data_IF_038998349890
#
_entry.id   IF_038998349890
#
_cell.length_a   1.000
_cell.length_b   1.000
_cell.length_c   1.000
_cell.angle_alpha   90.00
_cell.angle_beta   90.00
_cell.angle_gamma   90.00
#
_symmetry.space_group_name_H-M   'P 1'
#
loop_
_entity.id
_entity.type
_entity.pdbx_description
1 polymer ?
#
# COMPACT_ATOMS: atom_id res chain seq x y z
N UNK A 1 -22.04 -11.71 -22.62
CA UNK A 1 -20.80 -11.23 -21.43
C UNK A 1 -20.53 -10.45 -20.75
N UNK A 2 -19.50 -9.74 -21.76
CA UNK A 2 -18.37 -8.61 -21.88
C UNK A 2 -19.66 -6.98 -21.78
N UNK A 3 -20.21 -7.14 -22.01
CA UNK A 3 -21.21 -6.22 -21.82
C UNK A 3 -22.07 -5.72 -20.45
N UNK A 4 -22.32 -6.91 -19.39
CA UNK A 4 -22.67 -7.03 -18.41
C UNK A 4 -21.60 -6.95 -17.40
N UNK A 5 -20.39 -7.08 -17.54
CA UNK A 5 -19.25 -6.76 -16.88
C UNK A 5 -18.97 -5.40 -16.93
N UNK A 6 -18.94 -4.57 -18.37
CA UNK A 6 -18.60 -3.26 -18.13
C UNK A 6 -19.92 -2.26 -17.51
N UNK A 7 -21.04 -3.04 -17.46
CA UNK A 7 -22.45 -2.43 -16.45
C UNK A 7 -21.88 -2.36 -15.36
N UNK A 8 -21.64 -3.81 -14.61
CA UNK A 8 -21.64 -4.03 -13.57
C UNK A 8 -20.58 -2.82 -12.65
N UNK A 9 -19.02 -2.84 -13.56
CA UNK A 9 -17.96 -1.89 -12.82
C UNK A 9 -18.71 -0.28 -12.94
N UNK A 10 -19.73 0.32 -14.34
CA UNK A 10 -20.21 1.57 -13.92
C UNK A 10 -21.27 1.58 -13.17
N UNK A 11 -21.89 0.91 -12.90
CA UNK A 11 -22.94 0.48 -12.08
C UNK A 11 -22.06 0.32 -10.41
N UNK A 12 -21.15 -0.02 -10.35
CA UNK A 12 -20.49 0.13 -8.99
C UNK A 12 -19.95 1.18 -8.69
N UNK A 13 -18.97 2.04 -9.63
CA UNK A 13 -19.08 3.32 -9.87
C UNK A 13 -20.14 4.46 -9.64
N UNK A 14 -21.15 4.55 -10.43
CA UNK A 14 -22.22 5.52 -9.98
C UNK A 14 -22.76 5.12 -8.83
N UNK A 15 -23.20 4.12 -8.03
CA UNK A 15 -23.46 3.97 -6.93
C UNK A 15 -22.31 4.48 -6.03
N UNK A 16 -21.23 4.56 -5.53
CA UNK A 16 -20.22 4.85 -4.94
C UNK A 16 -20.37 6.52 -4.89
N UNK A 17 -20.41 7.10 -6.03
CA UNK A 17 -20.97 8.39 -6.32
C UNK A 17 -21.70 9.28 -5.90
N UNK A 18 -22.88 8.85 -6.20
CA UNK A 18 -24.26 8.92 -6.12
C UNK A 18 -24.78 8.77 -4.20
N UNK A 19 -23.91 8.20 -3.41
CA UNK A 19 -23.91 7.87 -1.79
C UNK A 19 -23.91 9.47 -1.59
N UNK A 20 -24.72 10.25 -1.00
CA UNK A 20 -24.71 10.87 0.12
C UNK A 20 -24.09 10.98 1.18
N UNK A 21 -23.31 11.66 1.71
CA UNK A 21 -22.70 11.53 3.17
C UNK A 21 -23.45 11.98 4.20
N UNK A 22 -24.47 12.83 4.33
CA UNK A 22 -25.52 13.75 5.00
C UNK A 22 -26.59 12.62 5.43
N UNK A 23 -26.90 11.67 4.61
CA UNK A 23 -27.60 10.21 4.59
C UNK A 23 -27.28 9.43 6.31
N UNK A 24 -28.38 9.26 6.99
CA UNK A 24 -27.92 8.69 8.27
C UNK A 24 -27.56 7.12 7.92
N UNK A 25 -27.96 6.43 6.63
CA UNK A 25 -27.68 5.38 6.21
C UNK A 25 -26.43 5.24 5.44
N UNK A 26 -25.39 6.27 5.40
CA UNK A 26 -23.97 6.29 4.70
C UNK A 26 -23.19 5.05 4.75
N UNK A 27 -23.30 4.80 6.60
CA UNK A 27 -22.32 4.01 6.82
C UNK A 27 -22.18 2.84 6.41
N UNK A 28 -23.69 2.71 6.91
CA UNK A 28 -23.73 0.52 6.23
C UNK A 28 -24.12 0.55 4.53
N UNK A 29 -24.79 1.55 3.92
CA UNK A 29 -24.70 1.36 2.25
C UNK A 29 -23.21 1.27 1.66
N UNK A 30 -22.27 2.51 2.47
CA UNK A 30 -21.09 2.15 1.90
C UNK A 30 -20.44 0.99 2.26
N UNK A 31 -20.26 0.28 3.49
CA UNK A 31 -20.21 -0.99 3.90
C UNK A 31 -20.26 -2.14 2.87
N UNK A 32 -21.18 -1.81 2.13
CA UNK A 32 -21.76 -3.07 0.72
C UNK A 32 -21.97 -2.20 -0.91
N UNK A 33 -21.31 -1.14 -0.67
CA UNK A 33 -20.76 -0.65 -2.02
C UNK A 33 -19.21 -0.87 -2.46
N UNK A 34 -18.56 -0.52 -1.44
CA UNK A 34 -17.08 -0.34 -1.88
C UNK A 34 -16.67 -2.06 -2.01
N UNK A 35 -16.96 -3.35 -1.25
CA UNK A 35 -16.35 -4.10 -2.00
C UNK A 35 -16.88 -4.62 -3.24
N UNK A 36 -17.76 -4.57 -3.49
CA UNK A 36 -18.48 -4.51 -4.98
C UNK A 36 -17.20 -3.44 -6.28
N UNK A 37 -17.31 -2.49 -6.15
CA UNK A 37 -16.38 -2.16 -6.65
C UNK A 37 -14.75 -2.54 -6.88
N UNK A 38 -14.24 -2.86 -5.27
CA UNK A 38 -13.05 -3.41 -5.18
C UNK A 38 -12.92 -4.75 -5.54
N UNK A 39 -14.12 -6.09 -6.04
CA UNK A 39 -14.39 -7.09 -6.77
C UNK A 39 -14.27 -6.53 -7.70
N UNK A 40 -14.89 -5.20 -9.10
CA UNK A 40 -14.79 -5.14 -10.20
C UNK A 40 -14.03 -5.30 -11.47
N UNK A 41 -12.35 -5.27 -10.81
CA UNK A 41 -11.11 -5.95 -11.52
C UNK A 41 -11.16 -7.35 -11.52
N UNK A 42 -11.12 -8.19 -10.65
CA UNK A 42 -11.48 -9.51 -10.16
C UNK A 42 -12.46 -10.37 -11.44
N UNK A 43 -13.95 -9.56 -11.59
CA UNK A 43 -14.82 -10.25 -12.45
C UNK A 43 -14.75 -9.79 -13.48
N UNK A 44 -13.74 -8.64 -14.23
CA UNK A 44 -13.19 -8.58 -15.25
C UNK A 44 -12.29 -9.63 -15.60
N UNK A 45 -11.35 -10.29 -14.88
CA UNK A 45 -9.87 -10.88 -14.94
C UNK A 45 -11.34 -12.42 -15.45
N UNK A 46 -11.91 -12.24 -14.61
CA UNK A 46 -12.72 -13.68 -15.29
C UNK A 46 -13.82 -13.89 -15.89
N UNK A 47 -13.98 -12.89 -16.92
CA UNK A 47 -14.65 -12.55 -18.19
C UNK A 47 -14.04 -13.06 -19.44
N UNK A 48 -15.10 -13.77 -20.40
CA UNK A 48 -14.50 -14.20 -21.74
C UNK A 48 -13.91 -13.03 -22.66
N UNK A 49 -13.36 -12.12 -21.65
CA UNK A 49 -12.98 -10.92 -23.00
C UNK A 49 -11.68 -10.97 -23.62
N UNK A 50 -11.20 -10.46 -24.91
CA UNK A 50 -10.20 -10.71 -25.31
C UNK A 50 -9.11 -10.15 -24.23
N UNK A 51 -7.80 -10.83 -23.83
CA UNK A 51 -6.83 -10.42 -23.05
C UNK A 51 -6.52 -8.83 -22.93
N UNK A 52 -6.08 -7.75 -24.30
CA UNK A 52 -6.08 -6.66 -25.02
C UNK A 52 -7.06 -5.83 -23.90
N UNK A 53 -8.66 -6.16 -24.51
CA UNK A 53 -9.46 -5.67 -23.67
C UNK A 53 -9.47 -5.42 -22.37
N UNK A 54 -9.20 -6.53 -21.80
CA UNK A 54 -9.13 -6.82 -19.83
C UNK A 54 -8.12 -6.22 -19.29
N UNK A 55 -6.64 -5.95 -19.84
CA UNK A 55 -5.56 -5.20 -19.84
C UNK A 55 -5.89 -3.67 -20.04
N UNK A 56 -6.18 -3.42 -20.73
CA UNK A 56 -7.06 -2.10 -21.24
C UNK A 56 -8.04 -1.15 -20.20
N UNK A 57 -9.03 -1.93 -19.54
CA UNK A 57 -10.34 -2.26 -18.79
C UNK A 57 -9.37 -1.54 -17.53
N UNK A 58 -8.64 -2.44 -17.13
CA UNK A 58 -7.82 -2.72 -15.47
C UNK A 58 -7.55 -1.21 -15.55
N UNK A 59 -6.65 -1.27 -16.36
CA UNK A 59 -5.46 -0.04 -16.42
C UNK A 59 -6.46 1.35 -16.61
N UNK A 60 -7.30 1.44 -17.50
CA UNK A 60 -8.10 2.84 -17.33
C UNK A 60 -8.89 2.53 -15.56
N UNK A 61 -9.17 1.44 -15.36
CA UNK A 61 -10.32 1.55 -13.81
C UNK A 61 -8.86 2.35 -12.50
N UNK A 62 -7.22 1.83 -12.80
CA UNK A 62 -6.57 1.73 -11.94
C UNK A 62 -6.03 3.41 -12.13
N UNK A 63 -5.86 4.21 -13.83
CA UNK A 63 -5.30 5.30 -13.99
C UNK A 63 -6.33 6.24 -13.40
N UNK A 64 -7.56 6.05 -13.91
CA UNK A 64 -9.00 7.21 -13.90
C UNK A 64 -9.51 6.73 -12.98
N UNK A 65 -10.14 5.95 -11.74
CA UNK A 65 -10.64 5.69 -10.51
C UNK A 65 -9.92 6.42 -9.56
N UNK A 66 -8.60 5.71 -9.59
CA UNK A 66 -7.99 5.98 -8.47
C UNK A 66 -7.74 7.75 -7.90
N UNK A 67 -7.68 8.38 -9.01
CA UNK A 67 -6.96 9.73 -8.81
C UNK A 67 -8.95 10.24 -8.62
N UNK A 68 -9.95 10.20 -9.02
CA UNK A 68 -11.43 10.64 -8.80
C UNK A 68 -11.66 10.15 -7.35
N UNK A 69 -11.29 8.76 -7.16
CA UNK A 69 -12.09 8.19 -5.78
C UNK A 69 -10.96 9.11 -4.56
N UNK A 70 -9.79 9.17 -4.77
CA UNK A 70 -9.25 9.90 -3.30
C UNK A 70 -9.41 11.45 -3.75
N UNK A 71 -9.98 11.93 -4.54
CA UNK A 71 -10.12 13.29 -4.59
C UNK A 71 -11.57 13.96 -3.71
N UNK A 72 -12.59 12.72 -3.85
CA UNK A 72 -13.84 12.88 -3.20
C UNK A 72 -13.88 12.44 -1.92
N UNK A 73 -12.98 11.15 -1.66
CA UNK A 73 -12.68 10.96 -0.06
C UNK A 73 -11.45 10.07 -0.08
N UNK A 74 -10.80 10.37 0.92
CA UNK A 74 -9.27 9.78 0.95
C UNK A 74 -9.54 8.23 1.56
N UNK A 75 -10.91 8.03 2.29
CA UNK A 75 -11.21 6.98 2.98
C UNK A 75 -10.75 5.84 2.15
N UNK A 76 -11.39 5.91 0.75
CA UNK A 76 -11.40 4.45 -0.01
C UNK A 76 -10.18 4.37 -0.46
N UNK A 77 -9.24 5.35 -0.36
CA UNK A 77 -8.01 5.28 -0.92
C UNK A 77 -6.92 4.52 -0.09
N UNK A 78 -6.97 5.15 1.28
CA UNK A 78 -6.42 4.75 2.41
C UNK A 78 -6.84 2.77 2.26
N UNK A 79 -8.24 2.61 2.57
CA UNK A 79 -8.58 0.86 2.21
C UNK A 79 -7.99 0.24 0.95
N UNK A 80 -7.82 0.74 -0.44
CA UNK A 80 -7.24 0.45 -0.74
C UNK A 80 -5.78 -0.06 -1.48
N UNK A 81 -5.23 1.51 -0.73
CA UNK A 81 -3.86 0.80 -0.24
C UNK A 81 -3.41 -0.14 0.80
N UNK A 82 -4.35 -0.46 1.50
CA UNK A 82 -4.24 -1.40 2.45
C UNK A 82 -4.75 -2.97 2.53
N UNK A 83 -5.36 -2.71 1.55
CA UNK A 83 -5.95 -4.63 0.71
C UNK A 83 -4.64 -4.56 -0.39
N UNK A 84 -4.02 -3.41 -0.69
CA UNK A 84 -2.85 -3.80 -2.04
C UNK A 84 -1.96 -4.45 -0.93
N UNK A 85 -0.82 -3.36 0.03
CA UNK A 85 -0.43 -4.25 0.74
C UNK A 85 -0.32 -5.68 1.57
N UNK A 86 -1.63 -6.13 2.03
CA UNK A 86 -2.05 -7.66 2.03
C UNK A 86 -2.35 -8.32 0.77
N UNK A 87 -2.96 -8.14 -0.43
CA UNK A 87 -2.46 -8.60 -1.67
C UNK A 87 -1.08 -8.81 -1.83
N UNK A 88 -0.26 -7.87 -1.88
CA UNK A 88 1.32 -7.64 -1.88
C UNK A 88 1.94 -8.85 -1.00
N UNK A 89 1.55 -8.90 0.40
CA UNK A 89 2.00 -9.65 1.35
C UNK A 89 1.57 -11.53 1.20
N UNK A 90 0.57 -11.22 0.51
CA UNK A 90 -0.06 -12.58 0.04
C UNK A 90 0.45 -13.28 -1.04
N UNK A 91 0.81 -12.33 -2.01
CA UNK A 91 1.50 -12.77 -3.26
C UNK A 91 3.21 -13.65 -2.84
N UNK A 92 3.84 -12.45 -2.24
CA UNK A 92 4.44 -12.71 -1.25
C UNK A 92 5.04 -14.27 -0.88
N UNK A 93 3.67 -14.15 -0.17
CA UNK A 93 3.84 -15.43 0.79
C UNK A 93 3.58 -16.84 0.29
N UNK A 94 2.72 -16.64 -1.10
CA UNK A 94 2.96 -17.91 -2.14
C UNK A 94 3.84 -18.08 -2.91
N UNK A 95 5.14 -17.34 -2.90
CA UNK A 95 6.21 -17.45 -3.39
C UNK A 95 7.11 -18.40 -3.38
N UNK A 96 7.31 -18.01 -1.20
CA UNK A 96 7.99 -18.61 -0.41
C UNK A 96 7.02 -20.35 -0.34
N UNK A 97 6.19 -19.95 0.96
CA UNK A 97 5.43 -21.55 0.79
C UNK A 97 4.46 -21.97 -0.08
N UNK A 98 4.20 -21.40 -0.98
CA UNK A 98 3.56 -22.25 -2.59
C UNK A 98 4.49 -22.81 -3.60
N UNK A 99 5.39 -22.42 -4.03
CA UNK A 99 6.64 -22.47 -4.86
C UNK A 99 7.78 -22.85 -4.36
N UNK A 100 8.42 -22.35 -2.58
CA UNK A 100 9.60 -23.23 -2.52
C UNK A 100 9.23 -24.14 -1.53
N UNK A 101 8.09 -24.40 -1.09
CA UNK A 101 7.63 -25.45 0.32
C UNK A 101 8.09 -24.94 1.44
N UNK A 102 8.84 -23.88 1.67
CA UNK A 102 9.32 -23.86 3.20
C UNK A 102 8.07 -23.40 4.03
N UNK A 103 8.15 -23.22 5.15
CA UNK A 103 6.90 -22.89 6.17
C UNK A 103 8.00 -21.61 6.59
N UNK A 104 7.59 -20.18 6.18
CA UNK A 104 8.28 -19.03 6.70
C UNK A 104 7.01 -18.14 7.61
N UNK A 105 7.06 -18.39 8.49
CA UNK A 105 6.32 -17.58 9.68
C UNK A 105 6.89 -15.91 10.10
N UNK A 106 7.92 -15.90 9.53
CA UNK A 106 9.13 -14.48 9.72
C UNK A 106 8.82 -13.48 8.60
N UNK A 107 7.91 -14.09 7.57
CA UNK A 107 7.29 -12.87 6.23
C UNK A 107 7.34 -11.72 6.75
N UNK A 108 6.11 -11.03 7.54
CA UNK A 108 6.59 -10.09 8.32
C UNK A 108 7.35 -9.19 8.47
N UNK A 109 8.54 -9.78 9.03
CA UNK A 109 9.76 -9.12 9.11
C UNK A 109 10.30 -8.52 7.99
N UNK A 110 10.37 -8.80 7.08
CA UNK A 110 10.52 -8.16 5.63
C UNK A 110 10.00 -7.29 5.32
N UNK A 111 8.79 -7.20 5.28
CA UNK A 111 7.69 -6.04 5.27
C UNK A 111 7.88 -4.61 6.00
N UNK A 112 8.12 -4.80 7.54
CA UNK A 112 8.70 -4.14 8.26
C UNK A 112 9.89 -3.69 8.09
N UNK A 113 11.20 -4.06 7.74
CA UNK A 113 12.46 -3.65 7.63
C UNK A 113 12.47 -2.54 6.51
N UNK A 114 11.64 -2.74 5.79
CA UNK A 114 10.83 -1.89 4.35
C UNK A 114 10.24 -1.04 4.62
N UNK A 115 9.07 -1.04 5.60
CA UNK A 115 8.15 -0.15 5.79
C UNK A 115 9.26 1.30 6.91
N UNK A 116 9.69 0.67 7.60
CA UNK A 116 10.67 1.14 8.78
C UNK A 116 11.58 2.29 8.37
N UNK A 117 12.40 1.31 7.43
CA UNK A 117 13.44 2.09 5.98
C UNK A 117 12.40 3.59 5.75
N UNK A 118 11.58 3.52 4.73
CA UNK A 118 11.28 5.06 4.75
C UNK A 118 10.44 5.83 5.29
N UNK A 119 9.70 5.10 6.79
CA UNK A 119 9.21 6.08 7.89
C UNK A 119 10.16 6.63 8.68
N UNK A 120 11.44 6.55 8.93
CA UNK A 120 12.16 7.28 9.59
C UNK A 120 12.92 8.02 9.16
N UNK A 121 13.11 8.49 7.56
CA UNK A 121 13.96 9.39 6.89
C UNK A 121 12.68 10.11 6.73
N UNK A 122 11.19 9.76 6.46
CA UNK A 122 10.13 10.69 6.27
C UNK A 122 9.25 11.46 7.61
N UNK A 123 9.56 10.74 8.48
CA UNK A 123 8.46 10.97 9.67
C UNK A 123 8.98 12.56 10.55
N UNK A 124 8.05 13.03 11.24
CA UNK A 124 8.04 14.03 12.00
C UNK A 124 8.62 13.53 13.64
N UNK A 125 8.46 12.22 13.64
CA UNK A 125 8.89 11.78 15.18
C UNK A 125 10.16 11.95 15.58
N UNK A 126 10.50 12.21 16.94
CA UNK A 126 11.82 12.78 17.36
C UNK A 126 12.92 11.55 17.17
N UNK A 127 13.25 11.45 16.10
CA UNK A 127 13.93 10.45 15.33
C UNK A 127 15.51 11.06 15.68
N UNK A 128 16.84 10.07 15.90
CA UNK A 128 18.14 10.71 15.60
C UNK A 128 17.86 11.14 13.93
N UNK A 129 17.19 10.92 13.02
CA UNK A 129 17.02 11.35 11.43
C UNK A 129 16.37 12.76 11.92
N UNK A 130 15.81 13.00 12.34
CA UNK A 130 14.98 14.19 11.89
C UNK A 130 15.86 15.09 12.96
N UNK A 131 16.18 14.89 14.06
CA UNK A 131 17.30 15.38 14.94
C UNK A 131 18.31 15.98 14.60
N UNK A 132 19.16 15.15 13.48
CA UNK A 132 19.87 15.86 12.68
C UNK A 132 19.96 16.16 11.33
N UNK A 133 18.58 16.60 11.18
CA UNK A 133 17.97 17.11 9.56
C UNK A 133 18.15 16.31 8.60
N UNK A 134 18.15 15.30 8.69
CA UNK A 134 18.03 14.02 7.43
C UNK A 134 17.09 13.65 6.77
N UNK A 135 15.74 14.29 6.86
CA UNK A 135 14.27 14.82 6.72
C UNK A 135 14.45 14.48 4.97
N UNK A 136 14.02 13.10 4.28
CA UNK A 136 14.55 13.09 2.59
C UNK A 136 13.06 14.02 2.49
N UNK A 137 12.91 14.54 1.66
CA UNK A 137 11.90 14.83 0.03
C UNK A 137 10.86 13.88 -0.01
N UNK A 138 9.90 14.22 0.04
CA UNK A 138 8.95 13.49 -0.23
C UNK A 138 8.96 12.05 -2.02
N UNK A 139 9.92 13.05 -2.98
CA UNK A 139 10.44 12.18 -4.09
C UNK A 139 10.68 11.24 -4.35
N UNK A 140 12.18 11.53 -3.12
CA UNK A 140 12.91 10.28 -3.00
C UNK A 140 12.40 8.81 -2.24
N UNK A 141 10.92 8.87 -2.13
CA UNK A 141 10.29 7.63 -2.40
C UNK A 141 10.66 6.71 -3.20
N UNK A 142 10.78 7.15 -4.60
CA UNK A 142 11.40 6.07 -5.79
C UNK A 142 12.53 5.22 -5.18
N UNK A 143 13.18 6.19 -4.98
CA UNK A 143 14.43 5.70 -4.33
C UNK A 143 14.51 4.72 -2.95
N UNK A 144 13.91 5.27 -2.08
CA UNK A 144 14.42 4.17 -1.07
C UNK A 144 13.35 2.66 -1.07
N UNK A 145 12.46 2.97 -2.38
CA UNK A 145 11.84 1.70 -2.94
C UNK A 145 12.80 0.90 -3.20
N UNK A 146 13.23 1.22 -3.93
CA UNK A 146 14.70 0.18 -4.28
C UNK A 146 16.00 -0.02 -3.67
N UNK A 147 16.24 1.08 -2.86
CA UNK A 147 16.87 0.81 -1.26
C UNK A 147 16.57 0.18 -0.19
N UNK A 148 14.71 -0.30 -0.48
CA UNK A 148 14.05 -1.33 0.88
C UNK A 148 14.37 -2.52 0.25
N UNK A 149 14.21 -2.38 -1.20
CA UNK A 149 14.78 -4.11 -1.62
C UNK A 149 15.64 -4.42 -1.32
N UNK A 150 16.62 -3.75 -1.38
CA UNK A 150 18.20 -3.85 -1.70
C UNK A 150 18.27 -4.69 0.32
N UNK A 151 18.07 -3.33 0.98
CA UNK A 151 18.12 -4.06 2.40
C UNK A 151 17.33 -5.02 2.82
N UNK A 152 16.21 -5.45 2.50
CA UNK A 152 15.40 -6.56 2.62
C UNK A 152 16.09 -7.57 2.28
N UNK A 153 16.97 -7.21 1.04
CA UNK A 153 17.74 -8.97 0.40
C UNK A 153 18.82 -8.65 1.39
N UNK A 154 19.67 -8.19 1.73
CA UNK A 154 20.52 -8.21 2.61
C UNK A 154 20.03 -9.11 3.86
N UNK A 155 18.86 -8.14 4.76
CA UNK A 155 18.30 -8.62 5.93
C UNK A 155 17.76 -10.28 5.58
N UNK A 156 17.31 -10.60 4.21
CA UNK A 156 17.08 -12.16 3.99
C UNK A 156 18.19 -12.96 4.13
N UNK A 157 19.68 -12.36 3.28
CA UNK A 157 20.64 -13.09 3.04
C UNK A 157 21.42 -13.59 4.34
N UNK A 158 21.59 -11.97 5.03
CA UNK A 158 21.96 -12.66 6.82
C UNK A 158 21.05 -13.41 7.26
N UNK A 159 19.91 -13.69 7.40
CA UNK A 159 18.61 -14.36 8.06
C UNK A 159 19.31 -15.59 7.36
N UNK A 160 19.03 -15.76 6.01
CA UNK A 160 19.29 -17.33 5.26
C UNK A 160 20.28 -18.09 4.96
N UNK A 161 21.21 -17.18 5.54
CA UNK A 161 22.80 -18.27 5.09
C UNK A 161 22.51 -19.47 6.60
N UNK A 162 22.19 -18.63 7.82
CA UNK A 162 22.59 -19.81 9.12
C UNK A 162 21.42 -20.45 8.99
N UNK A 163 20.25 -20.62 8.14
CA UNK A 163 19.11 -21.04 8.15
C UNK A 163 18.97 -22.24 7.20
N UNK A 164 20.15 -21.84 6.04
CA UNK A 164 19.95 -22.78 5.12
C UNK A 164 20.03 -24.69 5.34
N UNK A 165 20.67 -24.61 6.63
CA UNK A 165 20.96 -25.87 7.49
C UNK A 165 19.91 -26.67 8.19
N UNK A 166 18.57 -25.61 8.12
CA UNK A 166 17.13 -26.21 8.45
C UNK A 166 16.68 -26.72 8.03
N UNK A 167 15.99 -27.37 8.12
CA UNK A 167 14.63 -28.44 7.63
C UNK A 167 13.16 -28.22 7.99
N UNK A 168 12.22 -27.89 7.50
CA UNK A 168 10.72 -28.04 8.12
C UNK A 168 10.46 -27.81 9.17
N UNK A 169 10.27 -27.76 10.20
CA UNK A 169 9.29 -27.29 11.15
C UNK A 169 10.79 -26.56 12.20
N UNK A 170 12.06 -26.60 11.87
CA UNK A 170 13.04 -25.97 12.66
C UNK A 170 13.26 -24.50 11.66
N UNK A 171 12.71 -24.82 10.43
CA UNK A 171 12.69 -23.70 10.05
C UNK A 171 11.46 -22.61 10.30
N UNK A 172 10.36 -23.04 10.19
CA UNK A 172 9.40 -22.08 10.91
C UNK A 172 9.82 -21.46 12.07
N UNK A 173 10.50 -22.32 13.26
CA UNK A 173 10.44 -22.03 14.51
C UNK A 173 11.76 -20.40 14.23
N UNK A 174 12.52 -20.77 13.38
CA UNK A 174 13.22 -19.56 13.81
C UNK A 174 13.11 -18.20 12.48
N UNK A 175 12.24 -18.84 11.74
CA UNK A 175 11.81 -17.39 10.74
C UNK A 175 10.41 -16.61 11.84
N UNK A 176 9.58 -17.57 12.83
CA UNK A 176 9.15 -17.20 13.89
C UNK A 176 9.73 -16.24 14.77
N UNK A 177 10.74 -16.62 15.44
CA UNK A 177 12.17 -15.86 16.33
C UNK A 177 11.94 -14.64 15.46
N UNK A 178 12.71 -14.85 14.10
CA UNK A 178 13.46 -13.63 13.76
C UNK A 178 11.96 -12.45 13.62
N UNK A 179 10.67 -13.48 12.75
CA UNK A 179 9.72 -12.25 12.93
C UNK A 179 9.31 -11.14 14.64
N UNK A 180 9.40 -11.78 15.79
CA UNK A 180 9.45 -11.49 17.05
C UNK A 180 10.42 -10.95 17.47
N UNK A 181 11.99 -11.13 17.23
CA UNK A 181 13.02 -9.99 17.44
C UNK A 181 13.24 -8.64 16.40
N UNK A 182 12.61 -9.42 15.51
CA UNK A 182 12.57 -7.44 14.68
C UNK A 182 11.33 -6.55 15.37
N UNK A 183 10.44 -6.59 15.40
CA UNK A 183 9.43 -6.40 16.57
C UNK A 183 9.67 -5.50 18.09
N UNK A 184 10.31 -6.97 18.79
CA UNK A 184 11.21 -6.28 19.57
C UNK A 184 12.15 -5.22 19.63
N UNK A 185 12.64 -5.39 18.64
CA UNK A 185 14.06 -4.19 18.15
C UNK A 185 12.87 -3.30 18.09
N UNK A 186 11.96 -3.06 17.23
CA UNK A 186 10.93 -2.14 16.44
C UNK A 186 10.69 -1.26 17.65
N UNK A 187 10.24 -2.13 18.84
CA UNK A 187 9.52 -1.64 20.05
C UNK A 187 10.84 -0.95 20.99
N UNK A 188 11.58 -1.46 20.88
CA UNK A 188 13.09 -0.84 21.98
C UNK A 188 13.78 -0.44 21.50
N UNK A 189 13.96 0.22 20.30
CA UNK A 189 14.91 0.86 18.96
C UNK A 189 14.39 2.62 19.69
N UNK A 190 14.16 2.73 21.31
CA UNK A 190 14.18 4.31 21.45
C UNK A 190 15.72 4.50 22.31
N UNK A 191 16.40 3.43 22.82
CA UNK A 191 17.62 3.65 23.33
C UNK A 191 18.55 2.34 23.26
N UNK A 192 19.93 2.67 23.19
CA UNK A 192 20.53 4.14 23.44
C UNK A 192 20.34 5.34 22.33
N UNK A 193 19.57 4.76 21.34
CA UNK A 193 19.67 6.23 20.27
C UNK A 193 18.35 5.82 20.12
N UNK A 194 17.37 6.81 19.66
CA UNK A 194 15.96 6.79 18.86
C UNK A 194 16.21 6.76 17.59
N UNK A 195 15.95 5.10 17.34
CA UNK A 195 15.64 4.92 15.56
C UNK A 195 14.13 4.95 15.63
N UNK A 196 13.36 4.32 15.92
CA UNK A 196 11.96 4.02 15.83
C UNK A 196 10.61 4.66 16.54
N UNK A 197 11.23 5.64 17.26
CA UNK A 197 10.42 6.24 18.51
C UNK A 197 9.59 5.08 19.45
N UNK A 198 9.92 4.11 19.22
CA UNK A 198 10.17 2.82 20.62
C UNK A 198 8.43 2.30 20.24
N UNK A 199 7.92 2.25 21.59
CA UNK A 199 6.24 1.75 21.41
C UNK A 199 5.47 2.67 21.04
N UNK A 200 5.77 3.96 20.70
CA UNK A 200 5.06 4.92 20.29
C UNK A 200 4.85 4.84 18.80
N UNK A 201 5.80 4.42 18.19
CA UNK A 201 5.92 4.42 16.46
C UNK A 201 6.21 5.48 16.10
N UNK A 202 5.85 5.24 14.62
CA UNK A 202 6.29 6.41 13.55
C UNK A 202 5.11 6.75 13.30
N UNK A 203 4.64 8.43 13.21
CA UNK A 203 3.19 9.07 12.93
C UNK A 203 3.78 9.91 11.76
N UNK A 204 2.85 10.53 10.64
CA UNK A 204 3.15 11.19 10.19
C UNK A 204 3.83 10.99 8.85
N UNK A 205 3.80 10.07 8.30
CA UNK A 205 4.59 9.33 7.37
C UNK A 205 4.36 9.77 6.08
N UNK A 206 5.94 10.75 5.46
CA UNK A 206 5.70 11.20 4.42
C UNK A 206 4.88 10.33 2.98
N UNK A 207 4.14 11.11 2.15
CA UNK A 207 3.26 10.03 1.19
C UNK A 207 4.31 10.22 -0.20
N UNK A 208 3.82 9.42 -0.79
CA UNK A 208 4.92 9.18 -2.30
C UNK A 208 4.23 10.34 -3.33
N UNK A 209 4.85 11.83 -3.90
CA UNK A 209 4.59 12.54 -4.49
C UNK A 209 4.26 11.96 -5.77
N UNK A 210 2.74 12.85 -6.63
CA UNK A 210 2.14 12.35 -7.69
C UNK A 210 3.21 12.74 -8.97
N UNK A 211 3.51 12.02 -9.71
CA UNK A 211 4.71 12.49 -11.00
C UNK A 211 3.91 13.88 -11.36
N UNK A 212 4.50 14.86 -11.74
CA UNK A 212 3.95 16.25 -12.04
C UNK A 212 2.81 15.72 -13.61
N UNK A 213 2.91 15.05 -14.27
CA UNK A 213 1.91 14.39 -15.32
C UNK A 213 0.96 14.18 -14.41
N UNK A 214 0.88 13.26 -13.40
CA UNK A 214 -0.45 12.68 -12.83
C UNK A 214 -1.18 13.73 -12.15
N UNK A 215 -0.29 15.05 -12.12
CA UNK A 215 -0.74 16.05 -10.88
C UNK A 215 -1.66 16.89 -11.84
N UNK A 216 -1.03 17.05 -13.71
CA UNK A 216 -2.26 17.78 -14.48
C UNK A 216 -2.99 17.19 -14.89
N UNK A 217 -3.35 15.66 -14.91
CA UNK A 217 -4.10 14.73 -15.28
C UNK A 217 -5.09 14.82 -14.30
N UNK A 218 -4.54 14.71 -13.40
CA UNK A 218 -5.68 14.98 -12.08
C UNK A 218 -6.65 16.08 -11.97
N UNK A 219 -5.62 17.24 -12.33
CA UNK A 219 -6.04 18.53 -12.35
C UNK A 219 -7.39 19.03 -13.06
N UNK A 220 -6.92 18.46 -14.81
CA UNK A 220 -7.61 18.67 -15.59
C UNK A 220 -8.82 17.14 -15.23
N UNK A 221 -8.96 16.28 -14.50
CA UNK A 221 -10.43 15.45 -14.41
C UNK A 221 -10.93 16.42 -13.43
N UNK A 222 -10.52 17.26 -12.39
CA UNK A 222 -11.29 17.81 -11.06
C UNK A 222 -11.63 18.81 -11.99
N UNK A 223 -11.43 19.63 -13.11
CA UNK A 223 -11.94 20.53 -13.67
C UNK A 223 -13.24 20.06 -14.66
N UNK A 224 -12.84 19.09 -14.87
CA UNK A 224 -14.06 18.05 -16.02
C UNK A 224 -15.52 17.60 -15.26
N UNK A 225 -14.83 17.09 -13.96
CA UNK A 225 -16.12 16.89 -13.05
C UNK A 225 -16.66 17.64 -12.04
N UNK A 226 -16.10 18.87 -12.46
CA UNK A 226 -16.69 19.92 -11.47
C UNK A 226 -16.69 20.04 -10.13
N UNK A 227 -15.42 19.46 -9.92
CA UNK A 227 -14.92 19.15 -8.40
C UNK A 227 -13.97 20.20 -8.20
N UNK A 228 -14.42 21.13 -7.54
CA UNK A 228 -13.84 22.23 -6.74
C UNK A 228 -12.35 21.54 -5.82
N UNK A 229 -11.11 21.93 -6.37
CA UNK A 229 -9.99 21.22 -5.48
C UNK A 229 -9.37 22.86 -5.49
N UNK A 230 -9.78 23.10 -3.96
CA UNK A 230 -8.84 24.60 -3.20
C UNK A 230 -7.56 24.64 -2.77
N UNK A 231 -6.79 23.16 -3.35
CA UNK A 231 -5.38 23.56 -3.76
C UNK A 231 -4.43 22.37 -4.14
N UNK A 232 -3.98 22.64 -5.22
CA UNK A 232 -3.57 21.67 -6.07
C UNK A 232 -2.15 21.00 -4.86
N UNK A 233 -1.54 21.92 -4.31
CA UNK A 233 -0.52 21.35 -3.56
C UNK A 233 -0.87 20.64 -2.08
N UNK A 234 -1.90 20.39 -1.38
CA UNK A 234 -2.73 19.41 -0.72
C UNK A 234 -3.22 18.46 -1.29
N UNK A 235 -3.56 18.65 -2.73
CA UNK A 235 -4.16 17.32 -3.34
C UNK A 235 -2.79 16.26 -3.32
N UNK A 236 -1.63 16.79 -4.06
CA UNK A 236 -0.72 16.02 -4.23
C UNK A 236 0.32 15.39 -3.27
N UNK A 237 -0.06 16.07 -1.83
CA UNK A 237 0.20 15.43 -0.72
C UNK A 237 -1.14 14.62 0.15
N UNK A 238 -2.36 14.50 -0.53
CA UNK A 238 -3.18 13.83 0.19
C UNK A 238 -3.21 12.36 -0.76
N UNK A 239 -3.43 12.76 -2.26
CA UNK A 239 -2.87 11.21 -2.78
C UNK A 239 -1.89 10.51 -2.50
#
# INVERSE_FOLDING_TARGET
>A
MGAIVVGYVALSIVILFSLDRNSLWYPAANICAFPLFVLSPIIVLLSPLPGRLKLTIILALIVVVTPIIGLTNTTYLELAIQISIFAGLALGLNIVVGFAGLLDLGYVAFFAVGAYLWAMFTSPAPTIFQINGWLVPDWAFFIFLIIGVILAGIVGIMLGLPVLRLRGDYLAIVTLGFGEMIRILARNADQPVNLSNGAQGLHGIGRPPLPGFAVDFTSGLSGLFGISVSNPETVARQL
#
